data_IF_285684680589
#
_entry.id   IF_285684680589
#
_cell.length_a   1.000
_cell.length_b   1.000
_cell.length_c   1.000
_cell.angle_alpha   90.00
_cell.angle_beta   90.00
_cell.angle_gamma   90.00
#
_symmetry.space_group_name_H-M   'P 1'
#
loop_
_entity.id
_entity.type
_entity.pdbx_description
1 polymer ?
#
# COMPACT_ATOMS: atom_id res chain seq x y z
N UNK A 1 -22.39 37.65 1.55
CA UNK A 1 -20.93 37.20 1.14
C UNK A 1 -20.86 35.42 1.57
N UNK A 2 -21.13 34.86 0.63
CA UNK A 2 -21.07 33.43 0.75
C UNK A 2 -20.34 32.87 -0.49
N UNK A 3 -19.31 31.86 -0.36
CA UNK A 3 -18.48 31.28 -1.46
C UNK A 3 -18.08 30.13 -0.66
N UNK A 4 -18.47 28.98 -0.68
CA UNK A 4 -18.43 27.82 -1.88
C UNK A 4 -17.23 27.14 -1.95
N UNK A 5 -17.38 25.80 -1.12
CA UNK A 5 -16.58 24.63 -1.39
C UNK A 5 -14.95 24.71 -1.42
N UNK A 6 -14.92 24.34 -0.12
CA UNK A 6 -13.47 23.31 0.10
C UNK A 6 -13.83 21.99 -0.36
N UNK A 7 -14.21 21.53 -2.09
CA UNK A 7 -13.46 20.45 -2.32
C UNK A 7 -12.55 19.82 -2.28
N UNK A 8 -12.18 19.47 -1.11
CA UNK A 8 -10.84 18.40 -0.71
C UNK A 8 -10.69 17.17 -1.83
N UNK A 9 -9.77 17.50 -2.93
CA UNK A 9 -9.64 16.55 -4.01
C UNK A 9 -10.94 15.59 -3.75
N UNK A 10 -11.54 15.54 -4.60
CA UNK A 10 -13.17 15.13 -4.83
C UNK A 10 -13.28 13.55 -4.00
N UNK A 11 -14.37 13.60 -2.92
CA UNK A 11 -15.10 12.40 -2.90
C UNK A 11 -15.10 11.38 -3.93
N UNK A 12 -14.74 10.30 -4.24
CA UNK A 12 -14.07 9.67 -4.91
C UNK A 12 -16.21 9.39 -5.49
N UNK A 13 -15.86 10.01 -7.17
CA UNK A 13 -17.24 9.18 -7.92
C UNK A 13 -16.98 8.08 -8.25
N UNK A 14 -17.94 7.05 -8.19
CA UNK A 14 -17.40 5.89 -8.20
C UNK A 14 -17.71 5.79 -10.14
N UNK A 15 -17.01 5.24 -10.19
CA UNK A 15 -16.81 4.52 -12.09
C UNK A 15 -15.53 4.31 -11.90
N UNK A 16 -14.43 3.68 -11.23
CA UNK A 16 -13.30 3.15 -12.29
C UNK A 16 -14.12 1.94 -12.35
N UNK A 17 -13.30 1.50 -13.86
CA UNK A 17 -13.94 0.39 -14.60
C UNK A 17 -13.36 -1.27 -13.45
N UNK A 18 -13.35 -1.43 -12.91
CA UNK A 18 -12.99 -2.79 -11.72
C UNK A 18 -12.65 -4.21 -13.17
N UNK A 19 -12.21 -3.66 -14.36
CA UNK A 19 -11.44 -4.43 -15.31
C UNK A 19 -10.21 -4.85 -14.33
N UNK A 20 -10.66 -6.23 -13.56
CA UNK A 20 -9.96 -7.73 -13.58
C UNK A 20 -8.80 -7.29 -13.47
N UNK A 21 -7.68 -6.91 -12.25
CA UNK A 21 -6.12 -7.12 -12.02
C UNK A 21 -6.32 -8.24 -11.49
N UNK A 22 -6.25 -9.33 -12.51
CA UNK A 22 -5.84 -10.61 -12.55
C UNK A 22 -3.85 -10.22 -12.34
N UNK A 23 -3.55 -10.16 -11.20
CA UNK A 23 -2.29 -9.99 -10.56
C UNK A 23 -2.52 -11.10 -9.80
N UNK A 24 -3.04 -12.59 -9.77
CA UNK A 24 -2.97 -13.18 -8.76
C UNK A 24 -1.47 -13.69 -8.29
N UNK A 25 -0.80 -13.20 -7.02
CA UNK A 25 -0.12 -14.12 -6.78
C UNK A 25 -0.36 -15.54 -6.29
N UNK A 26 0.82 -16.25 -6.60
CA UNK A 26 0.61 -18.00 -6.45
C UNK A 26 0.05 -18.61 -5.54
N UNK A 27 -0.56 -18.12 -4.56
CA UNK A 27 -1.52 -18.49 -3.88
C UNK A 27 -2.32 -19.61 -3.84
N UNK A 28 -2.69 -19.88 -5.44
CA UNK A 28 -3.37 -21.14 -5.53
C UNK A 28 -2.83 -22.28 -5.10
N UNK A 29 -1.49 -22.40 -5.19
CA UNK A 29 -0.53 -23.06 -4.81
C UNK A 29 -0.60 -23.81 -3.07
N UNK A 30 -1.10 -22.64 -2.44
CA UNK A 30 -1.32 -22.80 -1.22
C UNK A 30 -2.02 -23.38 -0.02
N UNK A 31 -2.28 -23.95 1.21
CA UNK A 31 -2.97 -24.51 1.87
C UNK A 31 -3.88 -23.65 2.44
N UNK A 32 -5.75 -24.08 1.97
CA UNK A 32 -6.21 -23.24 2.89
C UNK A 32 -6.57 -23.48 4.18
N UNK A 33 -6.48 -22.88 4.91
CA UNK A 33 -6.98 -23.07 6.31
C UNK A 33 -7.66 -24.33 6.79
N UNK A 34 -8.75 -24.95 6.16
CA UNK A 34 -9.34 -25.74 6.55
C UNK A 34 -8.49 -26.94 5.75
N UNK A 35 -7.61 -27.06 5.38
CA UNK A 35 -6.69 -28.09 4.77
C UNK A 35 -5.34 -27.91 5.97
N UNK A 36 -4.95 -27.00 6.46
CA UNK A 36 -3.86 -27.13 6.97
C UNK A 36 -3.70 -28.12 8.39
N UNK A 37 -4.61 -28.72 8.60
CA UNK A 37 -4.91 -30.01 9.56
C UNK A 37 -4.53 -31.39 9.26
N UNK A 38 -4.66 -31.05 7.66
CA UNK A 38 -4.30 -32.67 6.77
C UNK A 38 -2.78 -32.73 6.22
N UNK A 39 -2.35 -31.51 6.04
CA UNK A 39 -0.68 -31.64 5.57
C UNK A 39 -0.08 -31.98 6.67
N UNK A 40 1.25 -32.56 6.11
CA UNK A 40 2.49 -32.62 6.90
C UNK A 40 3.18 -31.80 7.51
N UNK A 41 4.27 -31.84 8.56
CA UNK A 41 5.17 -30.78 9.27
C UNK A 41 6.09 -29.90 8.28
N UNK A 42 6.40 -30.57 7.28
CA UNK A 42 7.27 -30.22 5.88
C UNK A 42 6.37 -28.85 4.97
N UNK A 43 5.45 -29.08 4.38
CA UNK A 43 4.24 -29.07 3.93
C UNK A 43 3.79 -27.78 4.86
N UNK A 44 3.60 -27.67 6.11
CA UNK A 44 3.40 -26.57 6.95
C UNK A 44 4.59 -25.98 6.95
N UNK A 45 5.65 -26.07 6.78
CA UNK A 45 6.86 -25.26 6.98
C UNK A 45 7.14 -24.57 5.35
N UNK A 46 6.49 -25.26 4.28
CA UNK A 46 6.55 -24.39 2.66
C UNK A 46 5.30 -23.68 3.16
N UNK A 47 4.11 -24.02 3.38
CA UNK A 47 3.00 -23.33 4.00
C UNK A 47 3.22 -21.44 3.99
N UNK A 48 4.10 -21.40 5.57
CA UNK A 48 4.44 -20.63 6.31
C UNK A 48 5.19 -19.68 5.54
N UNK A 49 6.21 -20.03 4.56
CA UNK A 49 7.28 -19.29 3.35
C UNK A 49 6.48 -18.70 2.95
N UNK A 50 4.99 -19.64 1.89
CA UNK A 50 4.72 -19.12 0.70
C UNK A 50 3.81 -18.14 1.57
N UNK A 51 3.04 -18.22 1.95
CA UNK A 51 2.00 -17.01 2.81
C UNK A 51 2.47 -15.88 3.34
N UNK A 52 4.10 -16.04 3.89
CA UNK A 52 4.61 -14.78 3.96
C UNK A 52 5.04 -13.96 2.82
N UNK A 53 5.34 -14.60 1.58
CA UNK A 53 5.78 -13.86 0.51
C UNK A 53 4.46 -13.51 -0.27
N UNK A 54 3.23 -13.93 -0.09
CA UNK A 54 2.12 -13.77 -0.67
C UNK A 54 2.22 -12.43 0.46
N UNK A 55 1.84 -12.11 1.38
CA UNK A 55 1.82 -11.30 2.74
C UNK A 55 2.71 -10.22 2.06
N UNK A 56 4.34 -10.20 1.72
CA UNK A 56 4.90 -9.50 1.26
C UNK A 56 4.49 -8.78 0.04
N UNK A 57 4.48 -9.57 -0.82
CA UNK A 57 3.86 -9.06 -2.57
C UNK A 57 2.71 -8.25 -1.94
N UNK A 58 1.67 -8.64 -1.11
CA UNK A 58 0.52 -7.94 -1.24
C UNK A 58 0.62 -6.54 -0.53
N UNK A 59 1.38 -6.56 0.68
CA UNK A 59 1.87 -5.56 0.98
C UNK A 59 2.30 -4.46 0.02
N UNK A 60 3.62 -4.98 -0.86
CA UNK A 60 4.01 -3.74 -1.95
C UNK A 60 3.30 -3.48 -2.74
N UNK A 61 1.89 -4.26 -3.54
CA UNK A 61 1.32 -3.79 -4.12
C UNK A 61 0.30 -2.18 -3.08
N UNK A 62 -0.19 -2.47 -2.12
CA UNK A 62 -0.73 -1.68 -0.77
C UNK A 62 0.44 -0.55 -0.99
N UNK A 63 1.51 -0.36 -0.66
CA UNK A 63 2.48 0.83 -0.57
C UNK A 63 2.35 1.67 -1.96
N UNK A 64 2.55 0.84 -3.19
CA UNK A 64 2.41 1.22 -4.65
C UNK A 64 0.94 1.99 -4.50
N UNK A 65 -0.15 1.60 -4.02
CA UNK A 65 -0.96 2.00 -4.55
C UNK A 65 -0.91 3.69 -3.47
N UNK A 66 -0.71 3.40 -2.62
CA UNK A 66 -0.46 4.30 -1.54
C UNK A 66 0.15 5.93 -2.53
N UNK A 67 1.72 5.41 -2.84
CA UNK A 67 2.65 5.96 -3.58
C UNK A 67 1.91 6.85 -4.53
N UNK A 68 1.16 6.30 -5.27
CA UNK A 68 0.34 6.92 -6.29
C UNK A 68 -0.91 7.84 -6.06
N UNK A 69 -1.52 7.43 -4.97
CA UNK A 69 -2.43 8.56 -4.83
C UNK A 69 -1.84 9.55 -4.09
N UNK A 70 -0.63 9.52 -3.46
CA UNK A 70 -0.08 10.28 -2.83
C UNK A 70 0.33 11.63 -3.61
N UNK A 71 1.11 10.74 -4.60
CA UNK A 71 1.62 11.72 -5.61
C UNK A 71 0.87 12.25 -6.98
N UNK A 72 -0.29 12.03 -6.92
CA UNK A 72 -1.26 12.66 -7.25
C UNK A 72 -2.24 13.69 -6.56
N UNK A 73 -2.29 13.40 -5.53
CA UNK A 73 -2.88 14.61 -4.16
C UNK A 73 -1.92 15.63 -3.71
N UNK A 74 -0.63 15.33 -3.64
CA UNK A 74 0.05 16.33 -2.86
C UNK A 74 1.18 16.79 -4.11
N UNK A 75 1.83 15.96 -4.91
CA UNK A 75 2.11 16.66 -5.90
C UNK A 75 1.86 17.52 -7.29
N UNK A 76 0.78 16.74 -8.15
CA UNK A 76 0.47 17.12 -9.41
C UNK A 76 -0.27 18.63 -9.74
N UNK A 77 -0.53 19.10 -8.81
CA UNK A 77 -1.19 20.30 -8.88
C UNK A 77 -0.67 21.27 -8.48
N UNK A 78 0.13 22.07 -9.46
CA UNK A 78 -0.01 23.53 -9.54
C UNK A 78 0.00 24.60 -9.18
N UNK A 79 -1.22 24.37 -8.90
CA UNK A 79 -2.57 25.38 -8.72
C UNK A 79 -2.84 25.67 -6.91
N UNK A 80 -2.30 24.31 -6.13
CA UNK A 80 -2.53 23.97 -4.68
C UNK A 80 -1.13 25.01 -3.57
N UNK A 81 -1.24 26.09 -3.84
CA UNK A 81 0.28 26.54 -3.31
C UNK A 81 0.06 27.21 -2.20
N UNK A 82 -1.19 26.61 -1.11
CA UNK A 82 -1.89 27.81 -0.35
C UNK A 82 -1.18 26.53 1.10
N UNK A 83 -1.19 25.44 1.81
CA UNK A 83 -1.09 24.00 2.24
C UNK A 83 -0.53 23.06 1.78
N UNK A 84 0.38 22.73 1.63
CA UNK A 84 0.61 21.33 1.09
C UNK A 84 0.16 20.05 2.45
N UNK A 85 0.75 21.07 4.03
CA UNK A 85 0.65 20.12 4.62
C UNK A 85 -0.99 19.38 4.93
N UNK A 86 -1.98 20.24 4.33
CA UNK A 86 -3.26 19.99 4.53
C UNK A 86 -3.27 18.97 3.54
N UNK A 87 -2.94 18.77 2.33
CA UNK A 87 -2.73 17.61 1.27
C UNK A 87 -2.61 16.58 1.92
N UNK A 88 -1.30 16.82 2.61
CA UNK A 88 -0.73 15.25 3.54
C UNK A 88 -1.97 14.52 4.78
N UNK A 89 -2.20 15.40 5.22
CA UNK A 89 -3.02 15.47 6.09
C UNK A 89 -4.35 14.89 5.49
N UNK A 90 -5.29 15.39 4.40
CA UNK A 90 -5.88 14.59 4.30
C UNK A 90 -6.08 13.45 3.18
N UNK A 91 -4.51 12.91 2.66
CA UNK A 91 -4.08 11.81 2.57
C UNK A 91 -4.13 10.58 3.29
N UNK A 92 -3.62 11.19 4.77
CA UNK A 92 -3.03 10.52 5.55
C UNK A 92 -4.42 9.93 5.71
N UNK A 93 -6.08 10.39 6.40
CA UNK A 93 -7.09 10.41 6.24
C UNK A 93 -7.73 9.48 5.72
N UNK A 94 -7.21 9.33 4.61
CA UNK A 94 -8.37 8.37 3.64
C UNK A 94 -6.95 7.05 3.83
N UNK A 95 -6.04 7.21 3.52
CA UNK A 95 -5.52 5.68 3.76
C UNK A 95 -5.85 5.06 4.96
N UNK A 96 -5.78 6.18 6.48
CA UNK A 96 -5.94 5.59 7.47
C UNK A 96 -7.13 4.89 7.99
N UNK A 97 -8.84 5.63 7.22
CA UNK A 97 -9.68 5.02 6.58
C UNK A 97 -9.88 3.99 6.51
N UNK A 98 -8.93 3.68 4.86
CA UNK A 98 -8.98 2.40 4.09
C UNK A 98 -8.30 1.18 4.66
N UNK A 99 -7.06 1.25 6.09
CA UNK A 99 -6.52 0.36 6.15
C UNK A 99 -7.02 0.11 7.95
N UNK A 100 -7.63 0.75 8.30
CA UNK A 100 -8.62 1.09 9.73
C UNK A 100 -7.23 1.39 10.67
N UNK A 101 -6.29 2.12 10.37
CA UNK A 101 -5.34 2.52 10.91
C UNK A 101 -5.45 4.00 11.41
N UNK A 102 -4.46 4.19 12.53
CA UNK A 102 -4.26 5.69 12.94
C UNK A 102 -3.55 6.36 12.28
N UNK A 103 -4.28 8.09 12.00
CA UNK A 103 -3.47 8.56 10.94
C UNK A 103 -1.73 8.83 11.40
N UNK A 104 -1.03 9.08 12.58
CA UNK A 104 0.06 9.04 12.52
C UNK A 104 0.63 7.70 12.04
N UNK A 105 0.14 6.13 11.75
CA UNK A 105 0.70 5.03 11.20
C UNK A 105 0.77 5.07 9.71
N UNK A 106 -0.89 5.93 8.81
CA UNK A 106 -1.21 6.33 7.77
C UNK A 106 0.26 6.86 7.30
N UNK A 107 0.25 7.85 7.49
CA UNK A 107 1.58 9.18 7.51
C UNK A 107 2.81 8.44 7.13
N UNK A 108 3.31 7.58 8.85
CA UNK A 108 4.71 7.03 8.44
C UNK A 108 4.71 5.92 6.97
N UNK A 109 3.78 5.23 6.78
CA UNK A 109 3.34 4.18 5.41
C UNK A 109 3.23 4.74 3.95
N UNK A 110 2.71 6.15 4.21
CA UNK A 110 2.83 7.20 3.12
C UNK A 110 4.37 7.45 2.58
N UNK A 111 4.85 7.98 3.89
CA UNK A 111 6.55 8.35 3.82
C UNK A 111 7.33 6.94 3.16
N UNK A 112 6.97 6.05 3.99
CA UNK A 112 7.78 4.50 3.15
C UNK A 112 7.51 4.16 1.73
N UNK A 113 6.14 4.57 1.59
CA UNK A 113 5.48 4.31 -0.19
C UNK A 113 6.05 5.31 -0.73
N UNK A 114 6.55 6.10 -0.78
CA UNK A 114 7.12 7.14 -1.21
C UNK A 114 8.88 7.08 -1.29
N UNK A 115 8.99 6.60 -0.08
CA UNK A 115 10.57 6.57 -0.38
C UNK A 115 10.84 5.06 -1.40
N UNK A 116 9.88 3.99 -1.15
CA UNK A 116 10.34 3.07 -2.08
C UNK A 116 9.75 3.48 -3.62
N UNK A 117 8.65 4.48 -3.90
CA UNK A 117 8.13 4.80 -5.37
C UNK A 117 9.69 5.24 -6.25
N UNK A 118 10.44 6.50 -5.31
CA UNK A 118 11.67 7.27 -5.80
C UNK A 118 12.55 7.27 -5.80
N UNK A 119 13.21 6.23 -4.37
CA UNK A 119 14.45 6.76 -3.75
C UNK A 119 15.12 5.07 -4.00
N UNK A 120 14.01 3.94 -4.05
CA UNK A 120 14.37 2.76 -3.76
C UNK A 120 13.57 1.81 -4.40
N UNK A 121 13.75 1.99 -5.90
CA UNK A 121 12.62 1.08 -6.81
C UNK A 121 13.20 -0.49 -6.99
N UNK A 122 14.57 -0.34 -6.75
CA UNK A 122 14.74 -2.03 -6.71
C UNK A 122 14.70 -3.00 -5.40
N UNK A 123 14.30 -2.06 -4.19
CA UNK A 123 14.21 -2.58 -3.11
C UNK A 123 12.38 -3.00 -3.29
N UNK A 124 11.64 -2.08 -3.88
CA UNK A 124 10.22 -2.29 -4.40
C UNK A 124 9.97 -3.30 -4.90
N UNK A 125 10.55 -3.67 -5.76
CA UNK A 125 10.57 -4.80 -7.49
C UNK A 125 11.02 -6.18 -6.31
N UNK A 126 12.06 -6.00 -5.24
CA UNK A 126 12.49 -7.57 -4.76
C UNK A 126 10.82 -7.34 -3.43
N UNK A 127 10.95 -6.17 -2.86
CA UNK A 127 9.26 -6.53 -2.10
C UNK A 127 7.76 -7.14 -2.79
N UNK A 128 8.04 -6.75 -4.09
CA UNK A 128 6.45 -6.91 -5.24
C UNK A 128 6.85 -8.58 -5.17
N UNK A 129 8.44 -9.20 -5.59
CA UNK A 129 8.70 -10.23 -5.87
C UNK A 129 8.44 -11.26 -3.96
N UNK A 130 7.65 -10.86 -3.55
CA UNK A 130 8.33 -11.91 -1.92
C UNK A 130 9.28 -12.02 -1.47
N UNK A 131 10.34 -11.31 -1.95
CA UNK A 131 12.13 -11.98 -1.19
C UNK A 131 12.38 -11.18 -0.44
N UNK A 132 11.39 -9.88 0.49
CA UNK A 132 12.26 -9.56 1.13
C UNK A 132 10.51 -9.10 2.07
N UNK A 133 10.95 -9.11 3.37
CA UNK A 133 9.67 -8.58 4.13
C UNK A 133 9.57 -7.15 4.23
N UNK A 134 8.01 -7.14 5.32
CA UNK A 134 7.89 -5.84 5.44
C UNK A 134 9.01 -5.14 6.31
N UNK A 135 9.43 -5.70 7.07
CA UNK A 135 9.77 -5.11 8.41
C UNK A 135 11.12 -4.76 7.55
N UNK A 136 11.52 -5.50 7.24
CA UNK A 136 13.38 -4.75 6.66
C UNK A 136 13.16 -4.59 5.97
N UNK A 137 12.16 -4.02 4.49
CA UNK A 137 11.94 -2.69 4.11
C UNK A 137 11.47 -1.41 4.65
N UNK A 138 10.90 -1.89 5.70
CA UNK A 138 10.80 -0.80 6.66
C UNK A 138 12.20 0.10 7.39
N UNK A 139 13.11 -0.70 7.50
CA UNK A 139 14.19 -0.74 8.47
C UNK A 139 15.00 -0.04 7.34
N UNK A 140 15.03 -0.52 6.26
CA UNK A 140 16.55 0.25 5.35
C UNK A 140 15.74 1.82 4.46
N UNK A 141 14.67 1.61 4.30
CA UNK A 141 14.24 3.51 4.12
C UNK A 141 14.55 4.36 4.79
N UNK A 142 14.75 4.25 5.67
CA UNK A 142 14.95 5.51 6.53
C UNK A 142 16.62 5.58 6.87
N UNK A 143 17.27 5.27 6.08
CA UNK A 143 18.91 5.45 5.77
C UNK A 143 19.10 6.52 4.76
#
# INVERSE_FOLDING_TARGET
MHNAAADVCGRPSASANLSRIENMCDTTDLPDLDTLREVDGAALVAAIGGWAQAEAAAAARRLAAIAELTGRCCYDDPGRSRWAADDWDGVAAQVGAAMGVSHGKASSQMYLAQALAERLPKVAALFAAGQLNAALVSTISWH
#
